data_IF_148506029289
#
_entry.id   IF_148506029289
#
_cell.length_a   1.000
_cell.length_b   1.000
_cell.length_c   1.000
_cell.angle_alpha   90.00
_cell.angle_beta   90.00
_cell.angle_gamma   90.00
#
_symmetry.space_group_name_H-M   'P 1'
#
loop_
_entity.id
_entity.type
_entity.pdbx_description
1 polymer ?
#
# COMPACT_ATOMS: atom_id res chain seq x y z
N UNK A 1 -22.38 -52.04 15.28
CA UNK A 1 -20.99 -51.10 15.26
C UNK A 1 -21.31 -50.23 14.62
N UNK A 2 -21.65 -48.58 15.14
CA UNK A 2 -21.21 -47.49 14.83
C UNK A 2 -19.76 -47.14 14.49
N UNK A 3 -19.25 -46.93 13.13
CA UNK A 3 -18.11 -46.39 12.69
C UNK A 3 -18.55 -44.61 13.07
N UNK A 4 -17.70 -44.16 13.90
CA UNK A 4 -17.83 -42.88 13.93
C UNK A 4 -16.54 -42.02 12.79
N UNK A 5 -17.06 -41.64 12.09
CA UNK A 5 -16.45 -40.84 10.88
C UNK A 5 -15.82 -39.75 11.47
N UNK A 6 -14.70 -38.88 12.10
CA UNK A 6 -13.92 -38.26 12.10
C UNK A 6 -13.87 -37.35 10.86
N UNK A 7 -14.39 -36.38 11.12
CA UNK A 7 -14.00 -35.25 9.72
C UNK A 7 -13.03 -34.44 10.36
N UNK A 8 -12.05 -34.88 9.30
CA UNK A 8 -10.56 -33.70 10.01
C UNK A 8 -11.28 -32.58 9.23
N UNK A 9 -10.71 -31.18 10.18
CA UNK A 9 -10.67 -29.98 9.72
C UNK A 9 -9.44 -29.78 9.38
N UNK A 10 -9.41 -29.51 7.93
CA UNK A 10 -7.50 -29.38 7.05
C UNK A 10 -7.74 -28.11 7.29
N UNK A 11 -6.56 -27.43 8.40
CA UNK A 11 -6.57 -26.11 8.85
C UNK A 11 -5.65 -25.28 7.41
N UNK A 12 -6.36 -24.91 6.69
CA UNK A 12 -6.01 -23.89 5.68
C UNK A 12 -4.89 -22.78 6.49
N UNK A 13 -3.76 -23.04 6.11
CA UNK A 13 -2.53 -22.11 7.01
C UNK A 13 -2.64 -21.11 5.83
N UNK A 14 -2.87 -19.49 6.74
CA UNK A 14 -2.92 -18.56 5.94
C UNK A 14 -1.96 -18.13 4.52
N UNK A 15 -1.94 -18.38 3.86
CA UNK A 15 -1.42 -17.92 2.76
C UNK A 15 -0.50 -16.40 3.08
N UNK A 16 0.56 -16.53 3.64
CA UNK A 16 1.32 -15.38 3.91
C UNK A 16 1.32 -14.14 2.57
N UNK A 17 0.12 -13.27 2.72
CA UNK A 17 0.35 -12.37 1.92
C UNK A 17 1.56 -11.28 2.24
N UNK A 18 2.18 -11.55 0.94
CA UNK A 18 3.38 -10.66 0.94
C UNK A 18 3.28 -9.29 0.95
N UNK A 19 3.45 -8.36 2.08
CA UNK A 19 2.60 -7.38 2.50
C UNK A 19 4.20 -6.76 1.45
N UNK A 20 2.94 -6.21 0.41
CA UNK A 20 3.77 -5.18 -0.29
C UNK A 20 4.19 -3.79 -0.01
N UNK A 21 4.90 -2.90 0.23
CA UNK A 21 5.31 -1.84 0.80
C UNK A 21 4.82 -0.56 0.95
N UNK A 22 4.94 -0.69 -0.74
CA UNK A 22 4.00 0.83 -1.45
C UNK A 22 2.96 0.38 -2.05
N UNK A 23 1.66 1.24 -2.30
CA UNK A 23 0.90 1.29 -3.45
C UNK A 23 0.97 2.41 -4.28
N UNK A 24 0.69 2.11 -5.19
CA UNK A 24 0.49 3.42 -6.33
C UNK A 24 -0.36 3.55 -6.91
N UNK A 25 -0.89 4.66 -6.96
CA UNK A 25 -2.41 5.26 -7.61
C UNK A 25 -2.22 5.95 -8.39
N UNK A 26 -2.74 5.84 -9.71
CA UNK A 26 -2.57 6.32 -11.32
C UNK A 26 -3.45 7.23 -11.64
N UNK A 27 -2.97 8.53 -11.74
CA UNK A 27 -4.34 9.20 -12.28
C UNK A 27 -3.96 10.18 -13.62
N UNK A 28 -5.40 10.32 -14.20
CA UNK A 28 -4.91 10.33 -15.79
C UNK A 28 -4.51 12.26 -15.06
N UNK A 29 -4.86 13.29 -14.65
CA UNK A 29 -5.08 14.34 -14.11
C UNK A 29 -4.56 14.80 -13.16
N UNK A 30 -4.12 15.34 -13.22
CA UNK A 30 -3.08 16.46 -11.98
C UNK A 30 -3.04 17.81 -12.13
N UNK A 31 -2.75 18.43 -11.34
CA UNK A 31 -2.45 20.23 -10.98
C UNK A 31 -1.36 20.23 -10.49
N UNK A 32 -0.26 20.76 -10.51
CA UNK A 32 1.14 21.08 -9.81
C UNK A 32 1.10 22.18 -9.28
N UNK A 33 1.80 22.06 -8.19
CA UNK A 33 2.13 23.87 -7.50
C UNK A 33 3.67 23.90 -7.00
N UNK A 34 4.68 24.62 -7.47
CA UNK A 34 5.64 24.26 -6.87
C UNK A 34 5.79 24.90 -5.41
N UNK A 35 6.50 23.80 -4.85
CA UNK A 35 6.60 24.52 -2.93
C UNK A 35 5.59 23.50 -2.21
N UNK A 36 4.50 23.25 -3.10
CA UNK A 36 3.19 22.72 -2.34
C UNK A 36 2.92 21.51 -2.77
N UNK A 37 2.94 20.82 -3.86
CA UNK A 37 2.84 19.58 -4.37
C UNK A 37 1.75 19.56 -5.52
N UNK A 38 1.34 18.08 -6.15
CA UNK A 38 0.94 17.52 -6.97
C UNK A 38 -0.60 16.69 -6.19
N UNK A 39 -1.88 17.89 -6.80
CA UNK A 39 -2.90 17.84 -6.54
C UNK A 39 -3.54 16.53 -7.87
N UNK A 40 -4.18 15.74 -7.55
CA UNK A 40 -5.15 14.38 -8.50
C UNK A 40 -6.39 14.80 -8.20
N UNK A 41 -7.11 14.59 -9.26
CA UNK A 41 -8.73 14.47 -9.38
C UNK A 41 -9.15 13.28 -9.91
N UNK A 42 -10.81 13.08 -9.88
CA UNK A 42 -11.19 11.51 -9.95
C UNK A 42 -10.70 10.50 -9.34
N UNK A 43 -10.94 9.34 -9.64
CA UNK A 43 -10.55 7.93 -9.23
C UNK A 43 -9.26 7.48 -9.84
N UNK A 44 -7.96 7.19 -9.06
CA UNK A 44 -7.17 6.42 -9.96
C UNK A 44 -7.94 5.28 -11.04
N UNK A 45 -7.15 5.52 -12.17
CA UNK A 45 -7.41 4.44 -13.63
C UNK A 45 -6.78 3.04 -13.15
N UNK A 46 -5.94 2.65 -12.19
CA UNK A 46 -5.12 1.79 -12.10
C UNK A 46 -4.18 2.00 -10.59
N UNK A 47 -4.28 0.83 -9.39
CA UNK A 47 -3.51 0.32 -8.97
C UNK A 47 -2.29 -0.47 -8.92
N UNK A 48 -1.48 -0.54 -8.21
CA UNK A 48 -0.56 -1.33 -7.84
C UNK A 48 0.39 -1.26 -6.78
N UNK A 49 0.95 -2.13 -6.47
CA UNK A 49 1.69 -2.41 -5.47
C UNK A 49 3.30 -2.41 -5.65
N UNK A 50 4.64 -2.60 -5.41
CA UNK A 50 5.58 -2.45 -4.99
C UNK A 50 6.34 -2.95 -3.68
N UNK A 51 7.29 -3.58 -3.82
CA UNK A 51 8.52 -3.43 -2.75
C UNK A 51 9.39 -2.81 -2.32
N UNK A 52 9.63 -1.86 -3.56
CA UNK A 52 10.35 -0.91 -3.22
C UNK A 52 9.95 0.48 -4.27
N UNK A 53 10.79 1.22 -3.66
CA UNK A 53 10.79 3.23 -4.35
C UNK A 53 12.00 3.47 -4.14
N UNK A 54 12.90 3.04 -4.71
CA UNK A 54 14.34 3.63 -4.87
C UNK A 54 14.19 4.05 -6.06
N UNK A 55 14.02 2.94 -6.93
CA UNK A 55 13.22 3.64 -8.35
C UNK A 55 12.17 2.74 -9.31
N UNK A 56 11.39 3.68 -9.51
CA UNK A 56 10.41 3.25 -10.59
C UNK A 56 10.64 3.78 -12.32
N UNK A 57 10.66 2.60 -13.11
CA UNK A 57 10.93 2.93 -14.21
C UNK A 57 9.24 2.65 -14.97
N UNK A 58 8.48 4.05 -15.57
CA UNK A 58 7.46 3.80 -16.60
C UNK A 58 7.88 3.42 -17.47
N UNK A 59 8.72 3.38 -18.23
CA UNK A 59 9.01 2.61 -19.32
C UNK A 59 9.94 1.66 -19.57
N UNK A 60 9.67 0.47 -18.21
CA UNK A 60 10.31 -0.72 -17.76
C UNK A 60 9.45 -1.62 -18.65
N UNK A 61 10.33 -2.38 -19.20
CA UNK A 61 9.78 -3.71 -19.67
C UNK A 61 8.91 -4.84 -18.69
N UNK A 62 7.97 -5.27 -19.60
CA UNK A 62 7.34 -5.61 -18.35
C UNK A 62 6.54 -5.41 -17.02
N UNK A 63 6.31 -3.75 -17.69
CA UNK A 63 5.33 -3.66 -16.13
C UNK A 63 4.24 -4.26 -16.32
N UNK A 64 3.24 -4.26 -15.51
CA UNK A 64 1.52 -4.23 -15.34
C UNK A 64 0.73 -3.61 -16.29
N UNK A 65 0.07 -4.46 -16.95
CA UNK A 65 -0.83 -4.21 -17.78
C UNK A 65 -1.83 -3.02 -17.13
N UNK A 66 -2.06 -1.56 -17.13
CA UNK A 66 -2.53 -0.45 -17.30
C UNK A 66 -1.78 0.30 -16.65
N UNK A 67 -0.32 0.29 -16.25
CA UNK A 67 0.44 1.16 -15.84
C UNK A 67 0.80 2.30 -16.79
N UNK A 68 0.62 3.52 -16.52
CA UNK A 68 1.26 4.66 -17.42
C UNK A 68 3.06 4.19 -18.12
N UNK A 69 2.48 4.97 -19.49
CA UNK A 69 3.93 5.20 -19.90
C UNK A 69 4.36 6.65 -19.96
N UNK A 70 5.80 6.72 -20.33
CA UNK A 70 6.06 8.41 -20.59
C UNK A 70 5.79 9.29 -21.62
N UNK A 71 5.40 8.50 -22.30
CA UNK A 71 4.17 8.75 -23.40
C UNK A 71 3.09 10.15 -23.08
N UNK A 72 2.65 9.71 -22.03
CA UNK A 72 1.67 11.59 -22.19
C UNK A 72 1.94 10.88 -20.87
N UNK A 73 1.05 12.34 -20.30
CA UNK A 73 0.82 13.32 -19.02
C UNK A 73 -0.19 11.84 -17.99
N UNK A 74 0.79 12.05 -17.08
CA UNK A 74 -0.02 11.20 -15.81
C UNK A 74 0.22 11.72 -14.01
N UNK A 75 -0.37 11.62 -13.44
CA UNK A 75 0.20 11.51 -11.70
C UNK A 75 0.35 10.04 -11.34
N UNK A 76 1.48 9.49 -10.28
CA UNK A 76 1.28 8.98 -9.43
C UNK A 76 1.17 9.56 -7.72
N UNK A 77 0.58 8.71 -7.07
CA UNK A 77 0.16 8.99 -5.64
C UNK A 77 1.41 7.61 -5.37
N UNK A 78 2.10 7.20 -4.68
CA UNK A 78 2.59 6.22 -3.78
C UNK A 78 2.84 6.62 -2.31
N UNK A 79 1.89 5.92 -1.70
CA UNK A 79 1.70 5.95 -0.51
C UNK A 79 2.02 4.13 0.35
N UNK A 80 3.07 4.51 1.97
CA UNK A 80 3.64 3.37 2.26
C UNK A 80 3.38 3.90 3.83
N UNK A 81 4.27 3.18 4.53
CA UNK A 81 5.08 3.26 5.79
C UNK A 81 6.29 2.96 6.05
N UNK A 82 7.43 4.00 6.73
CA UNK A 82 8.36 3.77 7.06
C UNK A 82 9.11 3.80 8.90
N UNK A 83 9.79 3.39 8.99
CA UNK A 83 10.13 3.09 9.85
C UNK A 83 11.46 3.78 10.17
N UNK A 84 12.32 4.85 11.15
CA UNK A 84 13.22 5.12 11.75
C UNK A 84 13.84 5.03 13.19
N UNK A 85 14.70 4.64 13.33
CA UNK A 85 15.43 4.62 14.55
C UNK A 85 15.54 5.65 14.85
N UNK A 86 15.37 6.61 14.89
CA UNK A 86 15.86 8.37 15.37
C UNK A 86 16.87 8.39 14.80
N UNK A 87 17.29 9.77 13.75
CA UNK A 87 18.47 9.98 13.25
C UNK A 87 18.69 11.21 12.68
N UNK A 88 19.36 11.85 12.14
CA UNK A 88 19.39 13.03 10.91
C UNK A 88 19.37 12.20 9.59
N UNK A 89 18.66 11.59 8.88
CA UNK A 89 19.10 10.86 7.88
C UNK A 89 19.16 11.72 6.15
N UNK A 90 19.94 11.44 5.68
CA UNK A 90 19.93 12.21 4.62
C UNK A 90 19.13 10.82 3.29
N UNK A 91 18.40 11.80 2.48
CA UNK A 91 17.52 11.13 1.02
C UNK A 91 18.02 11.93 0.03
N UNK A 92 17.21 10.76 -0.94
CA UNK A 92 17.58 11.48 -2.71
C UNK A 92 15.91 11.37 -2.57
N UNK A 93 15.66 12.23 -3.59
CA UNK A 93 14.45 12.01 -4.70
C UNK A 93 15.16 12.55 -5.88
N UNK A 94 15.02 11.25 -6.78
CA UNK A 94 15.42 11.32 -8.43
C UNK A 94 13.78 11.48 -9.38
N UNK A 95 13.76 12.18 -9.89
CA UNK A 95 12.42 12.62 -10.34
C UNK A 95 12.38 13.35 -11.97
N UNK A 96 12.00 12.61 -13.65
CA UNK A 96 11.31 13.01 -14.84
C UNK A 96 10.15 12.55 -14.84
N UNK A 97 8.90 13.90 -14.54
CA UNK A 97 9.59 15.12 -14.34
C UNK A 97 8.96 15.60 -12.74
N UNK A 98 8.40 16.00 -11.87
CA UNK A 98 8.10 16.47 -10.72
C UNK A 98 7.70 15.46 -9.71
N UNK A 99 8.70 15.53 -8.76
CA UNK A 99 7.93 14.28 -7.52
C UNK A 99 8.25 15.40 -6.22
N UNK A 100 7.28 14.81 -5.63
CA UNK A 100 6.86 15.57 -3.66
C UNK A 100 7.05 14.75 -2.80
N UNK A 101 8.41 14.32 -1.52
CA UNK A 101 8.33 13.37 -0.99
C UNK A 101 7.45 14.14 0.63
N UNK A 102 6.00 13.41 1.08
CA UNK A 102 5.98 13.62 2.53
C UNK A 102 5.83 12.47 3.33
N UNK A 103 5.99 13.17 4.73
CA UNK A 103 6.23 12.48 5.79
C UNK A 103 5.24 13.00 6.96
N UNK A 104 4.49 12.05 7.44
CA UNK A 104 3.65 12.20 8.10
C UNK A 104 2.58 13.86 7.70
N UNK A 105 2.39 13.72 6.51
CA UNK A 105 1.54 15.13 5.44
C UNK A 105 2.52 16.07 5.41
N UNK A 106 3.61 16.37 6.34
CA UNK A 106 4.72 17.20 6.15
C UNK A 106 5.58 17.30 4.99
N UNK A 107 5.48 18.28 3.88
CA UNK A 107 6.32 18.00 2.76
C UNK A 107 8.13 18.62 3.37
N UNK A 108 8.51 17.25 3.13
CA UNK A 108 10.08 17.13 3.34
C UNK A 108 11.38 17.19 2.28
N UNK A 109 10.91 16.83 0.94
CA UNK A 109 11.51 17.04 -0.23
C UNK A 109 10.72 17.17 -1.42
N UNK A 110 11.21 17.50 -2.62
CA UNK A 110 11.07 18.22 -4.04
C UNK A 110 11.50 18.13 -5.19
N UNK A 111 11.55 17.52 -5.88
CA UNK A 111 12.12 17.74 -7.09
C UNK A 111 11.37 19.12 -8.33
N UNK A 112 10.63 19.42 -7.66
CA UNK A 112 9.49 20.16 -8.70
C UNK A 112 9.54 20.52 -10.36
N UNK A 113 8.56 20.99 -10.77
CA UNK A 113 8.56 21.52 -12.15
C UNK A 113 8.84 20.25 -13.58
N UNK A 114 8.30 20.73 -15.07
CA UNK A 114 9.03 20.17 -16.10
C UNK A 114 9.99 19.88 -16.24
N UNK A 115 11.11 18.78 -15.68
CA UNK A 115 12.62 18.79 -16.32
C UNK A 115 13.34 17.15 -16.66
N UNK A 116 14.35 17.29 -17.69
CA UNK A 116 14.85 15.57 -17.65
C UNK A 116 14.86 15.02 -16.20
N UNK A 117 15.63 13.42 -15.74
CA UNK A 117 15.19 12.94 -14.67
C UNK A 117 16.72 13.57 -13.86
N UNK A 118 16.76 13.86 -12.87
CA UNK A 118 17.67 14.44 -11.92
C UNK A 118 17.11 14.11 -10.70
N UNK A 119 18.18 14.39 -9.65
CA UNK A 119 18.49 13.98 -8.17
C UNK A 119 18.58 15.08 -7.47
N UNK A 120 17.73 15.60 -6.37
CA UNK A 120 17.97 16.44 -5.86
C UNK A 120 18.48 15.55 -3.93
N UNK A 121 18.94 15.87 -3.34
CA UNK A 121 19.53 15.24 -2.20
C UNK A 121 18.99 15.84 -0.83
N UNK A 122 18.40 15.71 -0.09
CA UNK A 122 18.23 16.37 0.89
C UNK A 122 18.39 16.10 2.70
N UNK A 123 18.43 16.58 3.73
CA UNK A 123 18.49 16.17 5.02
C UNK A 123 17.83 16.35 5.77
N UNK A 124 17.03 15.49 6.87
CA UNK A 124 16.25 15.69 8.04
C UNK A 124 16.74 14.64 8.99
N UNK A 125 16.13 15.61 10.49
CA UNK A 125 15.89 14.77 11.72
C UNK A 125 14.55 14.50 11.92
N UNK A 126 14.89 13.04 12.08
CA UNK A 126 13.35 12.20 12.73
C UNK A 126 14.03 12.00 13.97
N UNK A 127 12.53 11.90 15.21
CA UNK A 127 12.04 10.99 16.42
C UNK A 127 11.83 10.10 15.59
N UNK A 128 13.06 8.81 16.67
CA UNK A 128 12.26 7.30 16.49
C UNK A 128 11.16 7.02 16.34
N UNK A 129 10.32 6.11 15.65
CA UNK A 129 8.86 5.64 15.14
C UNK A 129 8.57 5.61 13.43
N UNK A 130 7.46 5.36 13.63
CA UNK A 130 6.71 4.99 12.50
C UNK A 130 6.17 6.51 11.48
N UNK A 131 6.42 5.85 10.12
CA UNK A 131 5.97 7.81 9.57
C UNK A 131 5.03 6.79 8.50
N UNK A 132 4.01 8.20 8.08
CA UNK A 132 2.98 7.81 7.01
C UNK A 132 4.05 7.92 5.37
N UNK A 133 4.60 7.82 4.86
CA UNK A 133 5.39 7.93 3.57
C UNK A 133 4.49 8.01 2.35
N UNK A 134 4.33 9.37 1.41
CA UNK A 134 3.64 9.69 0.39
C UNK A 134 5.09 10.64 -0.57
N UNK A 135 4.47 10.07 -1.56
CA UNK A 135 5.13 10.43 -2.86
C UNK A 135 4.30 11.18 -3.77
N UNK A 136 3.86 12.57 -4.10
CA UNK A 136 3.24 12.62 -5.18
C UNK A 136 4.60 12.80 -5.99
N UNK A 137 4.15 12.28 -7.51
CA UNK A 137 5.12 12.23 -8.85
C UNK A 137 4.14 12.52 -9.56
N UNK A 138 4.39 13.38 -11.22
CA UNK A 138 3.89 13.56 -12.66
C UNK A 138 4.67 13.53 -13.43
N UNK A 139 4.38 12.58 -14.78
CA UNK A 139 4.94 13.22 -15.75
C UNK A 139 4.21 14.24 -16.80
N UNK A 140 4.84 14.97 -17.59
CA UNK A 140 4.38 16.11 -17.85
C UNK A 140 4.41 15.65 -19.74
N UNK A 141 4.39 16.30 -20.47
CA UNK A 141 3.67 16.23 -21.69
C UNK A 141 4.44 14.85 -22.85
N UNK A 142 5.92 15.01 -21.72
CA UNK A 142 7.24 14.31 -22.82
C UNK A 142 8.79 14.36 -21.74
N UNK A 143 9.96 13.74 -21.67
CA UNK A 143 9.81 12.10 -22.12
C UNK A 143 10.45 11.71 -21.36
N UNK A 144 10.57 10.71 -20.98
CA UNK A 144 11.42 9.73 -19.43
C UNK A 144 9.73 9.89 -18.71
N UNK A 145 9.92 9.08 -17.91
CA UNK A 145 8.89 8.64 -16.73
C UNK A 145 10.18 7.76 -15.22
N UNK A 146 10.05 8.72 -14.64
CA UNK A 146 10.47 7.57 -13.43
C UNK A 146 10.69 8.51 -12.41
N UNK A 147 10.89 8.03 -11.38
CA UNK A 147 10.66 8.63 -9.50
C UNK A 147 11.67 7.30 -9.03
N UNK A 148 12.53 7.62 -7.98
CA UNK A 148 12.79 7.18 -7.17
C UNK A 148 13.14 8.16 -5.95
N UNK A 149 12.62 7.45 -4.84
CA UNK A 149 13.82 7.76 -2.82
C UNK A 149 13.90 7.10 -2.73
N UNK A 150 15.28 7.24 -1.92
CA UNK A 150 15.90 6.47 -1.57
C UNK A 150 16.53 7.25 -0.16
N UNK A 151 16.07 6.34 1.07
CA UNK A 151 16.86 6.97 2.49
C UNK A 151 18.42 6.12 2.64
N UNK A 152 19.41 6.49 3.21
CA UNK A 152 20.43 6.21 3.79
C UNK A 152 20.44 5.48 4.63
N UNK A 153 20.66 4.28 5.10
CA UNK A 153 20.46 3.28 6.18
C UNK A 153 19.06 3.27 7.21
N UNK A 154 18.02 3.30 6.13
CA UNK A 154 16.78 3.12 6.12
C UNK A 154 16.19 2.15 6.34
N UNK A 155 15.16 1.27 6.83
CA UNK A 155 15.11 -0.19 5.58
C UNK A 155 13.30 0.10 6.11
N UNK A 156 12.37 -0.10 4.68
CA UNK A 156 11.28 -0.14 4.64
C UNK A 156 10.35 -1.69 5.24
N UNK A 157 10.00 -1.11 6.29
CA UNK A 157 9.39 -2.42 6.85
C UNK A 157 7.55 -2.42 6.64
N UNK A 158 7.37 -3.73 6.38
CA UNK A 158 6.18 -4.24 5.85
C UNK A 158 4.82 -4.14 6.92
N UNK A 159 4.38 -3.35 7.20
CA UNK A 159 2.99 -3.49 7.92
C UNK A 159 2.18 -4.76 7.28
N UNK A 160 2.60 -5.96 7.99
CA UNK A 160 1.99 -7.20 7.82
C UNK A 160 0.37 -6.87 8.52
N UNK A 161 -0.30 -6.71 7.97
CA UNK A 161 -1.70 -7.05 8.35
C UNK A 161 -1.89 -8.26 9.17
N UNK A 162 -2.56 -7.79 10.72
CA UNK A 162 -2.67 -8.61 11.97
C UNK A 162 -3.65 -9.98 11.19
N UNK A 163 -2.75 -10.87 11.31
CA UNK A 163 -3.44 -12.03 10.63
C UNK A 163 -4.88 -12.21 11.93
N UNK A 164 -6.37 -11.92 11.79
CA UNK A 164 -7.00 -12.07 12.64
C UNK A 164 -7.06 -13.45 13.76
N UNK A 165 -6.33 -13.08 14.93
CA UNK A 165 -6.46 -14.34 15.84
C UNK A 165 -7.11 -15.50 15.84
N UNK A 166 -6.24 -16.53 15.57
CA UNK A 166 -7.32 -17.73 15.72
C UNK A 166 -8.62 -17.63 16.81
N UNK A 167 -8.23 -16.99 17.70
CA UNK A 167 -9.09 -16.63 18.84
C UNK A 167 -10.98 -16.36 18.04
N UNK A 168 -10.12 -15.16 17.33
CA UNK A 168 -11.65 -14.31 16.68
C UNK A 168 -12.25 -15.31 15.58
N UNK A 169 -11.53 -16.15 14.97
CA UNK A 169 -12.34 -17.40 14.28
C UNK A 169 -12.89 -18.45 15.13
N UNK A 170 -12.74 -18.90 16.45
CA UNK A 170 -12.67 -19.41 17.35
C UNK A 170 -14.06 -18.99 17.99
N UNK A 171 -14.26 -17.80 18.26
CA UNK A 171 -15.56 -17.10 18.74
C UNK A 171 -16.49 -16.51 17.39
N UNK A 172 -16.41 -16.78 16.27
CA UNK A 172 -17.29 -16.42 15.31
C UNK A 172 -18.24 -18.01 15.38
N UNK A 173 -17.18 -18.75 15.04
CA UNK A 173 -17.86 -20.36 14.85
C UNK A 173 -18.43 -20.71 16.37
N UNK A 174 -17.85 -20.55 16.93
CA UNK A 174 -18.65 -20.75 18.64
C UNK A 174 -20.42 -19.85 18.55
N UNK A 175 -20.14 -18.58 18.08
CA UNK A 175 -21.24 -17.50 17.90
C UNK A 175 -22.67 -18.54 17.06
N UNK A 176 -21.89 -18.57 15.52
CA UNK A 176 -22.75 -19.24 14.97
C UNK A 176 -23.36 -20.94 15.36
N UNK A 177 -22.77 -21.25 15.81
CA UNK A 177 -22.70 -22.78 16.15
C UNK A 177 -23.78 -22.79 17.33
N UNK A 178 -23.40 -21.66 18.30
CA UNK A 178 -24.61 -21.73 19.85
C UNK A 178 -26.14 -21.11 19.16
N UNK A 179 -26.03 -20.20 18.07
CA UNK A 179 -27.19 -19.31 17.88
C UNK A 179 -27.91 -20.53 16.81
N UNK A 180 -27.37 -21.13 16.30
CA UNK A 180 -28.09 -22.78 15.14
C UNK A 180 -28.79 -23.82 16.03
N UNK A 181 -27.77 -24.17 17.21
CA UNK A 181 -28.19 -25.04 17.92
C UNK A 181 -29.46 -24.25 18.97
N UNK A 182 -29.54 -22.81 19.61
CA UNK A 182 -30.81 -22.56 20.15
C UNK A 182 -31.73 -22.73 18.70
N UNK A 183 -31.85 -22.36 17.58
CA UNK A 183 -32.74 -22.70 17.11
C UNK A 183 -32.85 -23.82 16.59
N UNK A 184 -32.04 -24.87 16.72
CA UNK A 184 -32.26 -26.32 16.56
C UNK A 184 -33.58 -26.69 17.52
N UNK A 185 -32.85 -26.68 18.52
CA UNK A 185 -33.58 -27.31 20.13
C UNK A 185 -35.49 -26.54 19.87
N UNK A 186 -35.45 -25.25 19.69
CA UNK A 186 -36.73 -24.36 19.34
C UNK A 186 -37.69 -25.46 18.44
N UNK A 187 -37.82 -26.20 17.69
CA UNK A 187 -38.05 -26.54 16.59
C UNK A 187 -38.55 -27.96 17.04
N UNK A 188 -38.05 -28.70 18.11
CA UNK A 188 -38.53 -29.81 18.59
C UNK A 188 -39.63 -30.27 19.05
N UNK A 189 -39.61 -28.79 20.22
CA UNK A 189 -40.91 -28.55 20.94
C UNK A 189 -41.96 -28.42 20.24
N UNK A 190 -42.27 -27.51 18.51
CA UNK A 190 -43.44 -27.54 18.01
C UNK A 190 -44.05 -28.59 17.08
N UNK A 191 -42.97 -29.89 17.08
CA UNK A 191 -43.27 -30.84 16.39
C UNK A 191 -43.89 -32.20 16.95
N UNK A 192 -43.91 -31.69 18.50
CA UNK A 192 -44.31 -33.20 19.42
C UNK A 192 -45.89 -33.10 19.73
N UNK A 193 -46.96 -31.99 19.05
CA UNK A 193 -48.04 -32.13 19.41
C UNK A 193 -49.10 -32.19 18.28
N UNK A 194 -49.24 -33.06 17.41
CA UNK A 194 -50.44 -33.50 16.12
C UNK A 194 -50.58 -34.48 16.72
#
# INVERSE_FOLDING_TARGET
MLAASALAAVALAPVSASAALFTIDYYSSYAEVPGVGVSVSGSAFFTETVDSVSFIDFNAAGAPAGRPNASGPFAAVITGTFSVTGATQNFHIGSDDGAYLFLNGALVGSNPGIHAYSTLNYTSSFAPGNYAFRVEYFNGPCCGAAVGVTFEGVEFVPVTPGVPEPSTWAMMLIGFAGLGYAGYRRRREVGATA
#
